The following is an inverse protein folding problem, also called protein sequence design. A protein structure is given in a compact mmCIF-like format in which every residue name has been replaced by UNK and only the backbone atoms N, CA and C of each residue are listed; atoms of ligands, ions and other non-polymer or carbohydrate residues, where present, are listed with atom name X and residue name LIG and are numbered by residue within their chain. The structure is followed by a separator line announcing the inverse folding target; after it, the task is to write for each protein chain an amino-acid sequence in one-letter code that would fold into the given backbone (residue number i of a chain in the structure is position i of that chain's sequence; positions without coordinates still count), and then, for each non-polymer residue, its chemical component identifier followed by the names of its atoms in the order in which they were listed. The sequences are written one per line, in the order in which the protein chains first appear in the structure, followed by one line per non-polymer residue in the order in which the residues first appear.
data_IF_373919283141
#
_entry.id   IF_373919283141
#
_cell.length_a   1.000
_cell.length_b   1.000
_cell.length_c   1.000
_cell.angle_alpha   90.00
_cell.angle_beta   90.00
_cell.angle_gamma   90.00
#
_symmetry.space_group_name_H-M   'P 1'
#
loop_
_entity.id
_entity.type
_entity.pdbx_description
1 polymer ?
#
# COMPACT_ATOMS: atom_id res chain seq x y z
N UNK A 1 11.49 -11.06 -1.46
CA UNK A 1 11.07 -11.26 -0.20
C UNK A 1 12.71 -12.15 0.67
N UNK A 2 12.50 -13.91 0.45
CA UNK A 2 12.98 -15.02 0.38
C UNK A 2 14.91 -14.20 0.66
N UNK A 3 15.14 -13.91 -0.60
CA UNK A 3 16.41 -13.12 -0.26
C UNK A 3 17.24 -12.88 1.01
N UNK A 4 16.66 -11.12 1.11
CA UNK A 4 16.41 -10.23 1.94
C UNK A 4 15.71 -10.35 3.43
N UNK A 5 14.56 -10.33 3.16
CA UNK A 5 13.69 -9.96 4.12
C UNK A 5 13.57 -10.77 5.19
N UNK A 6 13.10 -11.77 4.90
CA UNK A 6 13.09 -13.77 5.72
C UNK A 6 14.79 -13.91 6.09
N UNK A 7 15.57 -12.92 5.55
CA UNK A 7 16.73 -13.31 6.26
C UNK A 7 17.44 -12.45 7.37
N UNK A 8 16.52 -11.00 7.39
CA UNK A 8 16.75 -10.17 8.11
C UNK A 8 17.56 -8.90 8.08
N UNK A 9 18.02 -9.55 6.45
CA UNK A 9 19.10 -8.52 6.24
C UNK A 9 18.50 -7.14 5.04
N UNK A 10 16.90 -7.00 5.09
CA UNK A 10 16.46 -5.63 4.36
C UNK A 10 15.42 -5.34 5.19
N UNK A 11 15.27 -4.48 5.46
CA UNK A 11 13.69 -4.15 6.46
C UNK A 11 12.89 -3.62 4.77
N UNK A 12 11.78 -3.92 4.70
CA UNK A 12 10.87 -3.43 4.00
C UNK A 12 9.70 -3.08 4.68
N UNK A 13 9.32 -1.52 4.07
CA UNK A 13 8.32 -0.67 4.45
C UNK A 13 7.67 0.06 2.93
N UNK A 14 6.17 -0.47 3.54
CA UNK A 14 5.21 0.03 2.86
C UNK A 14 4.47 1.32 2.52
N UNK A 15 4.50 2.25 1.54
CA UNK A 15 4.45 3.80 1.98
C UNK A 15 2.48 4.18 0.93
N UNK A 16 1.69 3.97 1.33
CA UNK A 16 0.93 4.44 0.74
C UNK A 16 0.78 6.01 0.05
N UNK A 17 0.50 6.17 -1.36
CA UNK A 17 0.73 7.29 -2.08
C UNK A 17 -0.69 7.40 -3.03
N UNK A 18 -1.90 7.71 -2.29
CA UNK A 18 -3.61 7.21 -3.34
C UNK A 18 -3.24 8.42 -3.98
N UNK A 19 -3.51 7.92 -5.40
CA UNK A 19 -3.52 8.84 -6.58
C UNK A 19 -5.05 9.64 -6.76
N UNK A 20 -6.48 8.53 -5.94
CA UNK A 20 -7.30 8.55 -6.67
C UNK A 20 -8.04 8.28 -5.12
N UNK A 21 -9.88 8.66 -4.74
CA UNK A 21 -10.17 8.18 -4.07
C UNK A 21 -10.47 6.54 -3.89
N UNK A 22 -10.53 5.95 -4.93
CA UNK A 22 -10.46 4.21 -5.00
C UNK A 22 -8.88 3.69 -4.51
N UNK A 23 -7.94 4.29 -4.82
CA UNK A 23 -6.62 3.88 -4.05
C UNK A 23 -6.91 4.15 -2.55
N UNK A 24 -7.57 5.58 -2.00
CA UNK A 24 -7.74 5.70 -0.66
C UNK A 24 -8.48 5.06 0.08
N UNK A 25 -9.31 4.97 0.11
CA UNK A 25 -10.27 3.79 0.06
C UNK A 25 -9.89 2.30 0.51
N UNK A 26 -9.28 2.42 -0.36
CA UNK A 26 -8.19 0.53 -0.53
C UNK A 26 -7.23 0.72 0.89
N UNK A 27 -6.41 1.74 1.10
CA UNK A 27 -5.66 1.83 2.17
C UNK A 27 -6.17 2.26 3.16
N UNK A 28 -7.72 2.82 3.18
CA UNK A 28 -7.93 2.91 4.91
C UNK A 28 -8.63 1.37 4.96
N UNK A 29 -8.75 0.71 4.22
CA UNK A 29 -9.57 -0.77 4.57
C UNK A 29 -8.32 -1.53 5.12
N UNK A 30 -7.38 -1.11 4.18
CA UNK A 30 -5.86 -2.18 5.14
C UNK A 30 -5.24 -1.50 6.30
N UNK A 31 -5.33 -0.17 6.52
CA UNK A 31 -5.36 0.07 7.65
C UNK A 31 -6.26 -0.70 8.64
N UNK A 32 -7.66 -0.76 8.98
CA UNK A 32 -8.38 -0.93 9.24
C UNK A 32 -8.01 -2.54 9.75
N UNK A 33 -7.06 -3.23 9.77
CA UNK A 33 -6.44 -4.64 10.13
C UNK A 33 -5.48 -4.08 11.26
N UNK A 34 -5.98 -4.41 12.16
CA UNK A 34 -4.97 -3.99 13.02
C UNK A 34 -3.77 -5.01 13.71
N UNK A 35 -3.26 -6.27 13.12
CA UNK A 35 -2.66 -6.89 13.32
C UNK A 35 -1.88 -7.05 12.32
N UNK A 36 -0.49 -7.14 12.26
CA UNK A 36 0.62 -6.42 11.05
C UNK A 36 0.85 -7.45 10.11
N UNK A 37 0.42 -8.93 10.60
CA UNK A 37 1.04 -10.13 9.61
C UNK A 37 -0.27 -10.44 8.43
N UNK A 38 -1.52 -9.87 9.14
CA UNK A 38 -2.67 -10.18 8.11
C UNK A 38 -2.60 -8.98 7.57
N UNK A 39 -2.29 -8.19 8.23
CA UNK A 39 -2.05 -6.62 7.23
C UNK A 39 -1.48 -6.35 6.04
N UNK A 40 -0.39 -7.17 5.72
CA UNK A 40 0.50 -7.66 4.81
C UNK A 40 0.24 -8.33 3.77
N UNK A 41 -0.74 -9.68 4.55
CA UNK A 41 -1.66 -10.34 3.44
C UNK A 41 -2.69 -9.41 2.71
N UNK A 42 -3.13 -8.53 3.49
CA UNK A 42 -4.67 -8.16 2.97
C UNK A 42 -3.73 -7.10 1.78
N UNK A 43 -2.72 -6.27 2.34
CA UNK A 43 -1.83 -5.81 1.13
C UNK A 43 -1.89 -6.29 -0.31
N UNK A 44 -1.29 -7.40 0.05
CA UNK A 44 -0.74 -8.38 -1.27
C UNK A 44 -1.91 -8.57 -2.11
N UNK A 45 -2.82 -8.89 -1.39
CA UNK A 45 -4.00 -9.19 -2.45
C UNK A 45 -5.02 -8.07 -2.96
N UNK A 46 -5.17 -6.93 -2.33
CA UNK A 46 -5.57 -5.73 -2.30
C UNK A 46 -4.75 -5.43 -3.61
N UNK A 47 -3.76 -5.45 -4.25
CA UNK A 47 -2.69 -5.15 -5.09
C UNK A 47 -3.04 -6.40 -5.99
N UNK A 48 -2.76 -7.67 -5.69
CA UNK A 48 -2.98 -8.70 -6.72
C UNK A 48 -3.97 -8.81 -7.50
N UNK A 49 -5.75 -8.07 -6.84
CA UNK A 49 -6.64 -8.41 -7.31
C UNK A 49 -7.02 -7.04 -7.76
N UNK A 50 -6.27 -6.12 -7.80
CA UNK A 50 -6.37 -4.30 -8.30
C UNK A 50 -7.26 -4.48 -9.74
N UNK A 51 -7.22 -5.75 -10.41
CA UNK A 51 -7.99 -5.09 -11.86
C UNK A 51 -9.36 -5.81 -11.72
N UNK A 52 -10.11 -6.16 -10.68
CA UNK A 52 -10.76 -6.55 -10.36
C UNK A 52 -11.57 -5.50 -9.55
N UNK A 53 -11.22 -4.89 -8.65
CA UNK A 53 -12.08 -3.96 -7.76
C UNK A 53 -11.65 -2.15 -8.18
N UNK A 54 -10.55 -2.27 -8.79
CA UNK A 54 -9.92 -0.64 -9.36
C UNK A 54 -10.91 -0.76 -10.89
N UNK A 55 -12.32 -1.06 -11.06
CA UNK A 55 -13.14 -0.78 -12.11
C UNK A 55 -14.24 0.32 -12.16
N UNK A 56 -15.12 1.11 -13.28
CA UNK A 56 -15.55 2.04 -13.48
C UNK A 56 -15.42 3.00 -12.67
N UNK A 57 -16.54 3.82 -12.30
CA UNK A 57 -16.12 5.10 -11.68
C UNK A 57 -17.48 5.35 -10.51
N UNK A 58 -18.27 4.33 -9.86
CA UNK A 58 -18.81 3.72 -8.87
C UNK A 58 -18.34 3.67 -7.60
N UNK A 59 -17.91 4.52 -7.09
CA UNK A 59 -16.85 4.36 -6.01
C UNK A 59 -17.67 3.35 -4.90
N UNK A 60 -19.51 3.29 -4.59
CA UNK A 60 -19.67 2.76 -4.21
C UNK A 60 -19.56 1.52 -4.04
N UNK A 61 -19.52 1.39 -5.32
CA UNK A 61 -19.06 -0.39 -6.24
C UNK A 61 -18.16 -0.72 -5.42
N UNK A 62 -17.09 0.13 -6.44
CA UNK A 62 -15.59 0.08 -6.14
C UNK A 62 -15.23 -0.06 -4.45
N UNK A 63 -15.89 0.35 -3.36
CA UNK A 63 -15.82 -0.40 -1.69
C UNK A 63 -16.21 -1.55 -1.84
N UNK A 64 -17.58 -2.04 -2.15
CA UNK A 64 -18.26 -3.03 -1.85
C UNK A 64 -17.07 -4.58 -2.41
N UNK A 65 -16.36 -4.26 -3.39
CA UNK A 65 -15.37 -4.84 -3.90
C UNK A 65 -14.32 -5.39 -3.15
N UNK A 66 -13.56 -3.96 -2.89
CA UNK A 66 -12.84 -4.37 -1.80
C UNK A 66 -12.78 -4.82 -0.49
N UNK A 67 -14.26 -4.38 0.25
CA UNK A 67 -14.83 -4.97 1.56
C UNK A 67 -14.73 -6.60 1.42
N UNK A 68 -15.03 -6.93 -0.05
CA UNK A 68 -15.11 -8.85 0.00
C UNK A 68 -13.76 -9.32 -0.16
N UNK A 69 -12.89 -8.76 0.05
CA UNK A 69 -10.89 -9.01 -0.12
C UNK A 69 -11.23 -8.54 1.39
N UNK A 70 -11.44 -7.78 1.77
CA UNK A 70 -11.11 -7.62 3.53
C UNK A 70 -12.14 -8.21 4.61
N UNK A 71 -13.20 -9.21 4.33
CA UNK A 71 -13.81 -10.16 4.31
C UNK A 71 -13.06 -11.22 4.75
N UNK A 72 -11.61 -11.61 3.85
CA UNK A 72 -11.17 -12.63 3.62
C UNK A 72 -10.04 -12.78 4.99
N UNK A 73 -9.71 -11.43 5.48
CA UNK A 73 -8.43 -11.35 6.16
C UNK A 73 -9.32 -10.89 7.84
N UNK A 74 -10.43 -11.42 8.02
CA UNK A 74 -10.69 -11.05 9.29
C UNK A 74 -11.48 -9.85 9.65
N UNK A 75 -12.06 -9.31 8.61
CA UNK A 75 -12.42 -8.01 8.78
C UNK A 75 -14.04 -8.47 8.81
N UNK A 76 -14.92 -7.58 9.50
CA UNK A 76 -15.96 -7.10 9.17
C UNK A 76 -16.83 -6.17 8.47
N UNK A 77 -17.82 -6.44 7.60
CA UNK A 77 -18.42 -4.80 6.84
C UNK A 77 -18.46 -3.72 8.00
N UNK A 78 -18.77 -4.31 8.88
CA UNK A 78 -19.40 -2.96 9.80
C UNK A 78 -18.43 -2.32 10.45
N UNK A 79 -17.26 -3.08 10.31
CA UNK A 79 -15.95 -2.57 10.94
C UNK A 79 -15.25 -1.75 9.71
N UNK A 80 -15.17 -2.36 8.47
CA UNK A 80 -14.90 -2.08 7.44
C UNK A 80 -15.39 -0.55 7.04
N UNK A 81 -16.81 -0.46 6.98
CA UNK A 81 -17.68 0.83 6.86
C UNK A 81 -17.21 2.09 8.04
N UNK A 82 -17.10 1.43 9.21
CA UNK A 82 -16.49 2.35 9.98
C UNK A 82 -15.25 3.19 9.72
N UNK A 83 -14.58 2.54 9.60
CA UNK A 83 -13.44 2.66 9.36
C UNK A 83 -13.05 3.84 7.59
N UNK A 84 -14.26 3.24 6.77
CA UNK A 84 -14.20 4.43 5.41
C UNK A 84 -14.73 5.53 6.11
N UNK A 85 -15.17 6.22 7.09
CA UNK A 85 -15.98 6.90 7.65
C UNK A 85 -14.62 7.91 8.51
N UNK A 86 -13.99 7.13 8.96
CA UNK A 86 -13.24 7.75 9.73
C UNK A 86 -11.81 8.87 9.19
N UNK A 87 -12.18 10.44 9.41
CA UNK A 87 -11.72 11.25 8.60
C UNK A 87 -10.40 11.12 9.26
N UNK A 88 -10.24 10.66 10.44
CA UNK A 88 -8.57 10.55 11.05
C UNK A 88 -7.48 9.68 10.37
N UNK A 89 -8.40 8.34 10.12
CA UNK A 89 -7.22 7.35 9.16
C UNK A 89 -6.92 8.19 7.83
N UNK A 90 -7.76 8.77 6.90
CA UNK A 90 -7.95 9.45 5.71
C UNK A 90 -7.19 10.63 6.07
N UNK A 91 -6.93 11.76 6.94
CA UNK A 91 -6.53 12.46 7.16
C UNK A 91 -4.84 11.57 7.28
N UNK A 92 -4.66 11.05 7.94
CA UNK A 92 -3.31 10.53 8.29
C UNK A 92 -2.80 9.98 6.76
N UNK A 93 -3.02 9.30 6.29
CA UNK A 93 -2.75 8.67 4.81
C UNK A 93 -2.56 9.99 3.86
N UNK A 94 -3.84 10.93 3.48
CA UNK A 94 -2.69 12.20 3.10
C UNK A 94 -1.79 13.25 3.54
N UNK A 95 -1.70 13.21 4.64
CA UNK A 95 -0.58 13.91 5.55
C UNK A 95 0.90 13.38 5.10
N UNK A 96 0.91 11.21 5.17
CA UNK A 96 1.98 11.18 4.63
C UNK A 96 2.10 11.08 3.18
N UNK A 97 1.28 11.13 2.29
CA UNK A 97 1.71 11.63 1.09
C UNK A 97 2.26 12.25 0.74
N UNK A 98 1.51 13.58 1.06
CA UNK A 98 2.04 14.87 1.72
C UNK A 98 3.74 15.06 1.82
N UNK A 99 4.03 14.72 2.95
CA UNK A 99 5.44 14.45 3.75
C UNK A 99 6.08 13.66 2.85
N UNK A 100 5.79 12.82 1.81
CA UNK A 100 6.74 12.02 1.16
C UNK A 100 7.15 12.19 -0.24
N UNK A 101 5.86 13.30 -0.65
CA UNK A 101 6.39 14.30 -2.06
C UNK A 101 7.13 15.63 -1.54
N UNK A 102 7.08 16.39 -0.17
CA UNK A 102 7.89 17.10 0.08
C UNK A 102 9.38 16.59 -0.02
N UNK A 103 9.81 15.35 0.86
CA UNK A 103 11.23 14.78 1.26
C UNK A 103 11.77 14.20 0.30
N UNK A 104 10.91 13.48 -0.72
CA UNK A 104 11.26 13.11 -2.22
C UNK A 104 11.02 13.18 -3.28
N UNK A 105 10.53 14.01 -3.58
CA UNK A 105 9.82 14.43 -4.56
C UNK A 105 9.78 13.76 -5.22
N UNK A 106 8.44 13.17 -4.86
CA UNK A 106 7.97 11.72 -5.66
C UNK A 106 7.08 12.48 -7.03
N UNK A 107 7.03 11.76 -8.22
CA UNK A 107 6.68 12.20 -9.78
C UNK A 107 5.45 10.86 -10.29
N UNK A 108 6.01 10.19 -9.80
CA UNK A 108 4.97 8.38 -10.26
C UNK A 108 5.27 7.82 -9.14
N UNK A 109 4.02 6.34 -9.47
CA UNK A 109 4.14 5.51 -8.10
C UNK A 109 4.66 4.54 -9.48
N UNK A 110 4.68 3.13 -8.52
CA UNK A 110 5.59 2.88 -7.51
C UNK A 110 7.30 3.61 -7.68
N UNK A 111 7.60 4.40 -6.59
CA UNK A 111 9.08 5.47 -6.04
C UNK A 111 9.34 3.76 -5.35
N UNK A 112 10.98 4.05 -5.46
CA UNK A 112 11.89 2.95 -4.45
C UNK A 112 12.71 3.96 -4.24
N UNK A 113 12.85 3.69 -2.29
CA UNK A 113 13.99 4.37 -1.69
C UNK A 113 14.39 3.34 -1.27
N UNK A 114 15.91 3.25 -1.08
CA UNK A 114 16.78 2.74 -0.48
C UNK A 114 17.89 3.32 0.51
N UNK A 115 17.75 3.20 1.64
CA UNK A 115 18.80 4.06 2.44
C UNK A 115 18.41 5.35 2.54
N UNK A 116 17.25 5.97 2.00
CA UNK A 116 17.31 7.43 2.35
C UNK A 116 17.30 7.99 0.84
N UNK A 117 18.11 7.06 -0.51
CA UNK A 117 17.59 7.21 -1.67
C UNK A 117 16.98 7.03 -2.69
N UNK A 118 16.29 7.43 -3.44
CA UNK A 118 15.76 7.49 -4.42
C UNK A 118 16.08 6.98 -5.90
N UNK A 119 15.53 6.07 -6.58
CA UNK A 119 15.38 5.52 -7.08
C UNK A 119 14.50 5.79 -8.47
N UNK A 120 14.92 6.21 -9.50
CA UNK A 120 13.85 6.59 -10.76
C UNK A 120 13.93 5.91 -11.69
N UNK A 121 14.74 5.11 -11.93
CA UNK A 121 14.52 4.22 -13.38
C UNK A 121 13.60 2.65 -13.05
N UNK A 122 13.25 2.35 -14.53
CA UNK A 122 13.30 1.19 -14.39
C UNK A 122 13.62 0.01 -13.58
N UNK A 123 12.74 -0.51 -12.75
CA UNK A 123 13.58 -1.51 -11.63
C UNK A 123 12.88 -2.59 -11.41
N UNK A 124 13.35 -3.31 -12.63
CA UNK A 124 13.19 -5.35 -12.45
C UNK A 124 14.16 -5.43 -11.36
N UNK A 125 13.40 -7.10 -11.11
CA UNK A 125 14.19 -7.60 -10.05
C UNK A 125 15.76 -7.99 -10.00
N UNK A 126 16.33 -8.11 -11.22
CA UNK A 126 17.90 -8.07 -11.28
C UNK A 126 18.50 -6.81 -11.05
N UNK A 127 17.94 -5.58 -11.58
CA UNK A 127 18.29 -4.50 -10.96
C UNK A 127 17.97 -3.58 -9.78
N UNK A 128 17.37 -4.34 -9.30
CA UNK A 128 16.98 -4.00 -7.48
C UNK A 128 17.91 -5.13 -6.70
N UNK A 129 18.11 -6.15 -7.45
CA UNK A 129 19.08 -7.43 -6.37
C UNK A 129 19.86 -6.12 -5.99
N UNK A 130 20.58 -5.91 -7.17
CA UNK A 130 21.84 -5.12 -7.45
C UNK A 130 21.99 -3.61 -6.37
N UNK A 131 20.85 -2.80 -6.44
CA UNK A 131 20.91 -1.40 -5.62
C UNK A 131 20.62 -2.37 -4.16
N UNK A 132 20.25 -3.53 -3.85
CA UNK A 132 20.17 -3.95 -2.67
C UNK A 132 21.40 -4.74 -1.70
N UNK A 133 22.19 -5.34 -2.99
CA UNK A 133 23.34 -6.29 -2.61
C UNK A 133 24.73 -4.97 -2.51
N UNK A 134 24.62 -4.01 -2.93
CA UNK A 134 25.49 -2.43 -3.09
C UNK A 134 25.42 -1.53 -1.93
N UNK A 135 24.36 -2.18 -0.98
CA UNK A 135 23.75 -1.15 -0.01
C UNK A 135 23.76 -1.79 1.40
N UNK A 136 24.28 -3.12 1.19
CA UNK A 136 24.74 -4.13 2.28
C UNK A 136 25.56 -3.54 2.68
#
# INVERSE_FOLDING_TARGET
KEDYIDKGLVKFEHHAFPLDLAALNAEVIIRCQANNSIKFKLLDEIYNKQKLWAVGSDINKINELIKKIGLEFNLSNDDMDVCLKDEVIQDEILEQRIEAQKKYKIESTPTIIVNGKKYTSKINYKTFKKIIDKNL
#
